data_IF_965325706722
#
_entry.id   IF_965325706722
#
_cell.length_a   1.000
_cell.length_b   1.000
_cell.length_c   1.000
_cell.angle_alpha   90.00
_cell.angle_beta   90.00
_cell.angle_gamma   90.00
#
_symmetry.space_group_name_H-M   'P 1'
#
loop_
_entity.id
_entity.type
_entity.pdbx_description
1 polymer ?
#
# COMPACT_ATOMS: atom_id res chain seq x y z
N UNK A 1 -52.57 -21.14 -22.11
CA UNK A 1 -52.83 -20.71 -23.57
C UNK A 1 -51.28 -21.35 -23.86
N UNK A 2 -50.85 -22.51 -24.28
CA UNK A 2 -50.78 -23.49 -25.64
C UNK A 2 -49.24 -22.92 -26.26
N UNK A 3 -48.39 -23.60 -26.44
CA UNK A 3 -48.24 -25.01 -26.72
C UNK A 3 -47.19 -25.27 -26.19
N UNK A 4 -46.84 -26.91 -26.44
CA UNK A 4 -45.95 -27.54 -26.26
C UNK A 4 -45.20 -28.10 -27.70
N UNK A 5 -43.83 -28.54 -28.18
CA UNK A 5 -43.77 -29.21 -28.41
C UNK A 5 -42.44 -30.34 -28.43
N UNK A 6 -42.95 -31.43 -28.14
CA UNK A 6 -41.14 -32.24 -27.58
C UNK A 6 -41.47 -32.75 -29.21
N UNK A 7 -39.97 -33.45 -29.74
CA UNK A 7 -39.81 -35.21 -29.96
C UNK A 7 -38.30 -35.31 -30.50
N UNK A 8 -37.30 -36.22 -29.28
CA UNK A 8 -36.77 -37.17 -30.21
C UNK A 8 -37.44 -38.70 -30.50
N UNK A 9 -36.53 -39.57 -31.00
CA UNK A 9 -35.23 -40.17 -30.86
C UNK A 9 -34.76 -40.92 -32.26
N UNK A 10 -33.93 -41.59 -32.23
CA UNK A 10 -33.49 -42.62 -33.15
C UNK A 10 -32.22 -42.80 -33.90
N UNK A 11 -31.06 -43.42 -34.06
CA UNK A 11 -30.21 -44.44 -34.13
C UNK A 11 -30.09 -44.91 -35.59
N UNK A 12 -29.65 -46.13 -35.68
CA UNK A 12 -27.85 -46.39 -35.49
C UNK A 12 -28.05 -47.15 -37.42
N UNK A 13 -26.82 -47.18 -38.03
CA UNK A 13 -26.77 -47.88 -39.01
C UNK A 13 -25.10 -48.49 -38.92
N UNK A 14 -25.29 -49.84 -38.35
CA UNK A 14 -23.77 -50.82 -38.93
C UNK A 14 -23.59 -50.62 -39.93
N UNK A 15 -22.55 -51.03 -40.78
CA UNK A 15 -21.87 -51.71 -41.58
C UNK A 15 -20.57 -52.47 -41.11
N UNK A 16 -20.62 -53.90 -41.42
CA UNK A 16 -19.96 -54.84 -41.47
C UNK A 16 -18.60 -55.02 -42.60
N UNK A 17 -17.39 -55.39 -42.45
CA UNK A 17 -17.17 -56.37 -43.24
C UNK A 17 -15.38 -56.60 -42.87
N UNK A 18 -15.43 -57.97 -41.79
CA UNK A 18 -14.07 -58.61 -41.56
C UNK A 18 -13.63 -59.46 -42.73
N UNK A 19 -12.56 -59.30 -43.06
CA UNK A 19 -11.41 -59.91 -44.18
C UNK A 19 -10.23 -60.20 -42.54
N UNK A 20 -10.69 -61.89 -42.35
CA UNK A 20 -8.84 -62.95 -41.89
C UNK A 20 -8.37 -62.70 -43.55
N UNK A 21 -7.18 -62.48 -43.16
CA UNK A 21 -6.08 -63.18 -43.66
C UNK A 21 -4.58 -63.42 -42.62
N UNK A 22 -4.69 -64.43 -42.46
CA UNK A 22 -3.48 -65.11 -41.79
C UNK A 22 -1.82 -65.16 -42.57
N UNK A 23 -1.04 -64.26 -41.83
CA UNK A 23 0.46 -65.06 -41.90
C UNK A 23 1.46 -64.07 -41.71
N UNK A 24 2.39 -64.46 -40.53
CA UNK A 24 3.89 -64.21 -40.78
C UNK A 24 3.82 -63.06 -39.86
N UNK A 25 4.47 -63.66 -38.52
CA UNK A 25 5.03 -62.71 -37.40
C UNK A 25 6.80 -62.69 -38.31
N UNK A 26 7.24 -61.25 -38.36
CA UNK A 26 7.98 -60.89 -38.87
C UNK A 26 8.30 -59.79 -38.10
N UNK A 27 10.05 -59.61 -37.90
CA UNK A 27 10.25 -58.71 -36.58
C UNK A 27 9.79 -57.49 -36.15
N UNK A 28 9.71 -57.17 -35.15
CA UNK A 28 9.65 -55.59 -34.70
C UNK A 28 10.96 -55.05 -34.78
N UNK A 29 11.18 -53.88 -35.62
CA UNK A 29 12.24 -53.14 -35.38
C UNK A 29 11.85 -52.56 -34.09
N UNK A 30 12.61 -52.56 -32.75
CA UNK A 30 12.86 -51.37 -32.05
C UNK A 30 13.63 -50.14 -32.48
N UNK A 31 12.47 -49.83 -32.97
CA UNK A 31 12.67 -48.09 -33.43
C UNK A 31 12.27 -47.04 -32.27
N UNK A 32 13.56 -46.79 -31.14
CA UNK A 32 14.07 -45.85 -30.96
C UNK A 32 13.11 -44.35 -30.43
N UNK A 33 13.35 -44.58 -29.10
CA UNK A 33 12.63 -42.86 -28.81
C UNK A 33 13.55 -41.86 -28.68
N UNK A 34 13.74 -41.63 -29.83
CA UNK A 34 14.98 -40.50 -29.77
C UNK A 34 14.29 -38.81 -30.32
N UNK A 35 13.24 -38.56 -30.08
CA UNK A 35 12.59 -37.13 -30.36
C UNK A 35 12.93 -36.45 -29.12
N UNK A 36 12.96 -36.72 -28.25
CA UNK A 36 13.12 -35.87 -26.77
C UNK A 36 14.29 -35.25 -26.92
N UNK A 37 15.21 -35.71 -27.52
CA UNK A 37 16.31 -35.11 -26.37
C UNK A 37 16.87 -34.24 -27.71
N UNK A 38 16.84 -33.76 -29.15
CA UNK A 38 17.16 -33.38 -30.01
C UNK A 38 16.39 -31.93 -29.52
N UNK A 39 14.80 -32.00 -29.53
CA UNK A 39 13.82 -30.76 -29.27
C UNK A 39 14.56 -30.04 -27.76
N UNK A 40 15.13 -30.76 -26.73
CA UNK A 40 15.15 -29.98 -25.30
C UNK A 40 16.49 -29.35 -25.85
N UNK A 41 17.77 -29.80 -26.83
CA UNK A 41 19.07 -29.16 -27.07
C UNK A 41 19.00 -28.01 -28.26
N UNK A 42 17.58 -27.56 -28.93
CA UNK A 42 17.33 -26.68 -29.43
C UNK A 42 16.64 -25.67 -28.83
N UNK A 43 15.94 -26.01 -27.75
CA UNK A 43 15.13 -24.69 -26.64
C UNK A 43 16.29 -24.59 -26.18
N UNK A 44 17.21 -25.32 -25.27
CA UNK A 44 18.31 -24.57 -24.93
C UNK A 44 19.36 -23.23 -25.65
N UNK A 45 19.60 -24.02 -26.95
CA UNK A 45 20.48 -23.36 -27.95
C UNK A 45 19.82 -21.82 -28.37
N UNK A 46 17.99 -21.71 -28.25
CA UNK A 46 17.25 -20.72 -29.45
C UNK A 46 17.50 -19.45 -27.43
N UNK A 47 17.40 -20.29 -26.23
CA UNK A 47 17.57 -19.11 -25.15
C UNK A 47 18.66 -18.71 -25.18
N UNK A 48 20.04 -19.74 -25.07
CA UNK A 48 20.97 -19.17 -24.88
C UNK A 48 21.70 -17.99 -26.14
N UNK A 49 21.04 -17.89 -27.41
CA UNK A 49 21.02 -17.11 -28.47
C UNK A 49 20.11 -15.91 -28.09
N UNK A 50 19.13 -16.14 -27.57
CA UNK A 50 18.06 -14.65 -27.14
C UNK A 50 18.93 -13.90 -26.32
N UNK A 51 19.09 -14.94 -25.03
CA UNK A 51 20.28 -14.27 -23.95
C UNK A 51 21.15 -13.54 -24.39
N UNK A 52 21.88 -14.12 -25.45
CA UNK A 52 23.56 -13.26 -25.89
C UNK A 52 22.92 -11.92 -26.49
N UNK A 53 21.98 -11.19 -26.74
CA UNK A 53 21.40 -10.16 -27.01
C UNK A 53 22.02 -8.59 -25.78
N UNK A 54 22.79 -7.65 -26.67
CA UNK A 54 23.32 -6.92 -25.21
C UNK A 54 21.80 -5.72 -25.00
N UNK A 55 21.33 -5.65 -25.63
CA UNK A 55 19.87 -5.12 -25.59
C UNK A 55 18.62 -5.70 -25.10
N UNK A 56 18.49 -5.15 -23.77
CA UNK A 56 17.87 -5.66 -22.72
C UNK A 56 16.36 -5.65 -22.99
N UNK A 57 15.88 -4.86 -24.24
CA UNK A 57 14.83 -4.50 -24.38
C UNK A 57 13.88 -5.62 -25.78
N UNK A 58 14.82 -5.58 -26.44
CA UNK A 58 15.11 -6.61 -27.38
C UNK A 58 15.21 -8.12 -26.96
N UNK A 59 16.22 -8.21 -26.31
CA UNK A 59 16.21 -9.68 -25.64
C UNK A 59 14.76 -10.28 -24.74
N UNK A 60 14.50 -8.97 -23.79
CA UNK A 60 12.72 -9.35 -22.86
C UNK A 60 11.78 -9.94 -24.72
N UNK A 61 11.69 -8.68 -25.34
CA UNK A 61 10.65 -9.36 -26.69
C UNK A 61 10.76 -10.23 -27.56
N UNK A 62 12.09 -10.88 -27.58
CA UNK A 62 12.36 -11.78 -28.37
C UNK A 62 12.45 -13.43 -27.33
N UNK A 63 12.39 -13.21 -26.06
CA UNK A 63 12.00 -13.96 -25.49
C UNK A 63 10.53 -14.24 -25.27
N UNK A 64 10.19 -13.35 -25.09
CA UNK A 64 8.63 -13.51 -24.67
C UNK A 64 7.83 -14.56 -25.93
N UNK A 65 8.65 -13.44 -26.85
CA UNK A 65 7.96 -14.25 -28.50
C UNK A 65 7.73 -15.55 -28.96
N UNK A 66 9.36 -16.27 -28.26
CA UNK A 66 9.78 -17.37 -28.43
C UNK A 66 9.04 -18.21 -27.01
N UNK A 67 8.55 -17.74 -26.07
CA UNK A 67 7.80 -18.69 -24.72
C UNK A 67 6.59 -18.68 -25.05
N UNK A 68 5.88 -18.03 -26.21
CA UNK A 68 4.39 -17.79 -26.41
C UNK A 68 4.15 -18.89 -27.20
N UNK A 69 5.29 -19.68 -28.19
CA UNK A 69 5.56 -20.55 -28.93
C UNK A 69 5.51 -21.49 -28.57
N UNK A 70 5.79 -22.02 -27.54
CA UNK A 70 6.18 -23.52 -26.77
C UNK A 70 5.00 -23.61 -26.08
N UNK A 71 4.95 -25.27 -26.34
CA UNK A 71 3.70 -25.80 -25.36
C UNK A 71 4.18 -25.88 -24.02
N UNK A 72 3.07 -25.45 -23.26
CA UNK A 72 3.20 -26.50 -21.89
C UNK A 72 4.18 -27.46 -21.02
N UNK A 73 4.17 -28.55 -22.02
CA UNK A 73 5.15 -29.55 -21.48
C UNK A 73 7.00 -29.60 -21.72
N UNK A 74 7.18 -28.09 -22.37
CA UNK A 74 8.19 -27.33 -22.40
C UNK A 74 9.21 -26.75 -21.70
N UNK A 75 7.60 -26.47 -20.14
CA UNK A 75 8.56 -25.23 -19.43
C UNK A 75 9.84 -26.01 -18.46
N UNK A 76 9.98 -27.15 -18.11
CA UNK A 76 11.05 -27.82 -17.82
C UNK A 76 12.40 -27.81 -18.30
N UNK A 77 12.46 -28.39 -19.60
CA UNK A 77 13.52 -27.88 -20.45
C UNK A 77 13.78 -26.53 -20.14
N UNK A 78 12.63 -25.36 -20.27
CA UNK A 78 13.18 -23.45 -20.63
C UNK A 78 13.74 -22.98 -19.06
N UNK A 79 13.29 -24.10 -18.24
CA UNK A 79 13.98 -23.67 -16.77
C UNK A 79 15.10 -24.21 -17.11
N UNK A 80 15.88 -25.25 -17.40
CA UNK A 80 16.60 -25.80 -17.13
C UNK A 80 17.74 -24.66 -17.97
N UNK A 81 17.58 -24.47 -19.19
CA UNK A 81 18.36 -23.19 -20.28
C UNK A 81 18.62 -21.95 -19.31
N UNK A 82 17.91 -22.26 -18.22
CA UNK A 82 17.95 -20.61 -17.80
C UNK A 82 19.33 -21.09 -16.69
N UNK A 83 19.10 -22.02 -16.07
CA UNK A 83 20.33 -22.30 -14.73
C UNK A 83 21.53 -22.16 -15.29
N UNK A 84 21.84 -22.57 -16.85
CA UNK A 84 23.39 -21.94 -17.11
C UNK A 84 23.49 -20.59 -17.46
N UNK A 85 22.83 -19.79 -17.14
CA UNK A 85 22.78 -18.41 -18.06
C UNK A 85 23.48 -17.65 -17.01
N UNK A 86 23.97 -16.37 -17.39
CA UNK A 86 24.73 -15.13 -16.77
C UNK A 86 24.00 -13.87 -15.86
N UNK A 87 22.89 -14.39 -15.93
CA UNK A 87 21.45 -13.78 -15.24
C UNK A 87 21.86 -13.86 -14.14
N UNK A 88 21.60 -12.37 -12.76
CA UNK A 88 21.65 -12.20 -11.73
C UNK A 88 20.43 -12.52 -11.07
N UNK A 89 20.23 -12.77 -9.50
CA UNK A 89 19.01 -13.25 -8.79
C UNK A 89 17.76 -11.89 -9.15
N UNK A 90 16.76 -12.67 -9.64
CA UNK A 90 15.51 -11.43 -9.73
C UNK A 90 15.63 -10.82 -11.14
N UNK A 91 16.61 -11.31 -11.97
CA UNK A 91 16.26 -10.68 -13.38
C UNK A 91 15.25 -10.64 -13.84
N UNK A 92 14.60 -9.48 -14.88
CA UNK A 92 13.35 -9.43 -15.54
C UNK A 92 13.38 -10.78 -16.53
N UNK A 93 14.05 -11.42 -17.27
CA UNK A 93 14.19 -12.58 -18.03
C UNK A 93 13.29 -14.03 -17.03
N UNK A 94 14.02 -13.78 -15.55
CA UNK A 94 13.43 -14.97 -14.93
C UNK A 94 12.14 -14.50 -14.45
N UNK A 95 11.65 -13.62 -14.19
CA UNK A 95 10.21 -12.76 -14.01
C UNK A 95 9.64 -12.99 -15.47
N UNK A 96 10.09 -13.09 -16.34
CA UNK A 96 9.11 -13.41 -17.63
C UNK A 96 9.15 -15.18 -17.45
N UNK A 97 9.87 -15.78 -17.53
CA UNK A 97 10.11 -17.40 -17.38
C UNK A 97 8.55 -18.09 -16.28
N UNK A 98 9.07 -17.36 -15.50
CA UNK A 98 7.97 -17.40 -13.89
C UNK A 98 6.32 -17.28 -14.40
N UNK A 99 6.55 -15.83 -15.10
CA UNK A 99 5.05 -15.28 -15.68
C UNK A 99 4.21 -16.27 -16.61
N UNK A 100 5.23 -16.92 -17.57
CA UNK A 100 4.95 -17.78 -18.35
C UNK A 100 4.78 -18.90 -17.66
N UNK A 101 5.05 -19.48 -17.04
CA UNK A 101 5.22 -20.74 -16.91
C UNK A 101 3.82 -21.39 -15.71
N UNK A 102 4.06 -20.46 -14.78
CA UNK A 102 2.18 -19.94 -13.66
C UNK A 102 1.44 -20.13 -14.14
N UNK A 103 0.84 -19.59 -15.52
CA UNK A 103 -0.33 -20.06 -16.52
C UNK A 103 -0.39 -21.52 -16.46
N UNK A 104 -0.15 -22.46 -16.53
CA UNK A 104 -0.24 -23.71 -16.77
C UNK A 104 -0.06 -24.54 -15.56
N UNK A 105 1.25 -23.92 -14.65
CA UNK A 105 2.13 -25.25 -13.51
C UNK A 105 2.47 -24.07 -12.91
N UNK A 106 1.66 -23.52 -11.86
CA UNK A 106 2.27 -22.85 -11.00
C UNK A 106 2.58 -23.46 -9.74
N UNK A 107 2.20 -24.55 -9.68
CA UNK A 107 3.52 -25.24 -8.17
C UNK A 107 4.87 -25.66 -8.55
N UNK A 108 4.80 -26.33 -10.18
CA UNK A 108 6.52 -26.56 -10.38
C UNK A 108 7.30 -25.28 -10.83
N UNK A 109 6.31 -24.09 -11.47
CA UNK A 109 7.22 -22.90 -11.27
C UNK A 109 7.64 -22.20 -9.65
N UNK A 110 6.44 -22.18 -8.97
CA UNK A 110 6.90 -22.35 -7.51
C UNK A 110 8.16 -23.23 -6.85
N UNK A 111 7.78 -24.13 -6.68
CA UNK A 111 9.33 -25.14 -6.66
C UNK A 111 10.64 -24.61 -7.04
N UNK A 112 10.31 -24.50 -8.28
CA UNK A 112 11.89 -23.83 -9.43
C UNK A 112 12.48 -22.28 -8.42
N UNK A 113 11.52 -21.68 -8.33
CA UNK A 113 11.94 -20.54 -7.62
C UNK A 113 12.54 -20.97 -5.94
N UNK A 114 11.93 -22.01 -5.74
CA UNK A 114 12.64 -22.62 -4.35
C UNK A 114 13.52 -22.91 -4.51
N UNK A 115 14.18 -23.92 -5.46
CA UNK A 115 15.55 -24.43 -5.79
C UNK A 115 16.22 -23.79 -6.54
N UNK A 116 15.93 -22.78 -7.25
CA UNK A 116 17.17 -22.38 -8.23
C UNK A 116 17.55 -21.08 -8.02
N UNK A 117 18.58 -20.76 -6.96
CA UNK A 117 18.86 -19.66 -5.92
C UNK A 117 18.47 -18.00 -6.85
N UNK A 118 18.78 -17.88 -8.29
CA UNK A 118 18.60 -17.15 -8.80
C UNK A 118 16.95 -16.79 -9.21
N UNK A 119 16.51 -17.30 -9.26
CA UNK A 119 15.16 -17.44 -8.90
C UNK A 119 13.91 -17.46 -7.99
N UNK A 120 15.18 -17.73 -6.77
CA UNK A 120 14.49 -17.72 -5.54
C UNK A 120 14.28 -15.69 -5.38
N UNK A 121 13.62 -15.31 -5.71
CA UNK A 121 13.21 -13.61 -5.36
C UNK A 121 11.76 -13.20 -5.73
N UNK A 122 11.20 -12.48 -4.66
CA UNK A 122 9.73 -11.78 -4.46
C UNK A 122 9.15 -11.52 -5.74
N UNK A 123 10.23 -10.87 -6.62
CA UNK A 123 9.73 -10.61 -8.12
C UNK A 123 9.25 -11.71 -8.98
N UNK A 124 10.31 -12.59 -9.04
CA UNK A 124 9.67 -13.85 -9.76
C UNK A 124 8.96 -14.68 -9.16
N UNK A 125 8.51 -14.98 -8.11
CA UNK A 125 7.27 -15.64 -7.44
C UNK A 125 5.87 -14.84 -7.72
N UNK A 126 5.91 -13.47 -7.39
CA UNK A 126 4.96 -12.60 -7.20
C UNK A 126 4.24 -12.73 -8.75
N UNK A 127 5.75 -13.00 -9.67
CA UNK A 127 4.77 -13.44 -11.37
C UNK A 127 4.13 -14.57 -11.66
N UNK A 128 4.62 -15.69 -10.83
CA UNK A 128 3.86 -16.84 -10.58
C UNK A 128 2.51 -16.86 -10.18
N UNK A 129 2.49 -16.28 -9.17
CA UNK A 129 0.69 -15.47 -8.22
C UNK A 129 0.59 -14.81 -9.03
N UNK A 130 0.73 -13.97 -9.75
CA UNK A 130 -0.38 -12.62 -10.25
C UNK A 130 -0.54 -13.99 -11.90
N UNK A 131 0.37 -14.71 -12.70
CA UNK A 131 0.25 -15.19 -13.73
C UNK A 131 -0.78 -16.32 -13.55
N UNK A 132 -0.88 -17.13 -12.30
CA UNK A 132 -1.74 -17.97 -11.88
C UNK A 132 -3.36 -17.19 -11.25
N UNK A 133 -3.54 -15.89 -10.76
CA UNK A 133 -4.52 -15.30 -10.29
C UNK A 133 -5.53 -14.76 -11.57
N UNK A 134 -4.69 -14.35 -12.81
CA UNK A 134 -5.49 -14.00 -14.23
C UNK A 134 -6.27 -15.19 -14.51
N UNK A 135 -5.96 -16.45 -13.97
CA UNK A 135 -6.61 -17.28 -15.32
C UNK A 135 -7.38 -17.82 -14.11
N UNK A 136 -6.87 -18.54 -12.93
CA UNK A 136 -7.51 -19.06 -12.13
C UNK A 136 -7.45 -18.46 -10.45
N UNK A 137 -8.31 -17.21 -9.80
CA UNK A 137 -7.85 -16.43 -8.74
C UNK A 137 -7.89 -17.45 -7.91
N UNK A 138 -9.03 -18.19 -7.44
CA UNK A 138 -9.45 -19.04 -6.42
C UNK A 138 -8.01 -20.14 -5.92
N UNK A 139 -7.68 -20.36 -7.08
CA UNK A 139 -6.59 -21.45 -6.99
C UNK A 139 -5.27 -20.83 -6.50
N UNK A 140 -5.30 -19.91 -6.98
CA UNK A 140 -4.42 -18.40 -6.55
C UNK A 140 -4.46 -18.21 -5.00
N UNK A 141 -5.40 -18.36 -4.56
CA UNK A 141 -5.41 -18.24 -3.19
C UNK A 141 -5.79 -19.43 -2.55
N UNK A 142 -6.18 -20.75 -2.92
CA UNK A 142 -5.72 -21.71 -2.32
C UNK A 142 -4.11 -22.39 -1.74
N UNK A 143 -3.07 -21.66 -3.18
CA UNK A 143 -2.20 -22.40 -3.35
C UNK A 143 -1.46 -21.47 -2.41
N UNK A 144 -1.49 -19.46 -2.01
CA UNK A 144 -1.55 -19.11 -0.68
C UNK A 144 -1.55 -19.02 0.89
N UNK A 145 -2.79 -20.28 0.74
CA UNK A 145 -3.12 -20.31 2.31
C UNK A 145 -2.71 -22.35 2.43
N UNK A 146 -2.27 -22.87 1.49
CA UNK A 146 -1.41 -24.02 1.33
C UNK A 146 -0.24 -23.67 1.72
N UNK A 147 0.92 -23.08 1.44
CA UNK A 147 2.09 -23.12 0.93
C UNK A 147 2.64 -22.08 2.27
N UNK A 148 3.71 -22.84 2.86
CA UNK A 148 4.35 -22.57 4.23
C UNK A 148 5.07 -21.18 3.61
N UNK A 149 5.26 -19.74 4.55
CA UNK A 149 5.45 -18.59 3.89
C UNK A 149 6.80 -18.86 4.56
N UNK A 150 7.26 -19.51 5.83
CA UNK A 150 8.94 -19.91 6.66
C UNK A 150 9.71 -19.79 6.06
N UNK A 151 10.69 -18.39 5.75
CA UNK A 151 11.41 -19.00 4.95
C UNK A 151 11.99 -18.65 3.66
N UNK A 152 10.43 -18.57 3.04
CA UNK A 152 10.66 -17.86 2.11
C UNK A 152 10.69 -17.08 1.02
N UNK A 153 11.59 -16.08 0.21
CA UNK A 153 11.55 -14.59 -0.20
C UNK A 153 10.40 -13.86 -0.26
N UNK A 154 9.48 -14.50 -0.76
CA UNK A 154 8.32 -13.85 -0.55
C UNK A 154 7.36 -14.09 0.55
N UNK A 155 7.36 -12.65 1.31
CA UNK A 155 6.09 -13.08 2.35
C UNK A 155 4.62 -12.90 1.93
N UNK A 156 3.73 -13.87 2.91
CA UNK A 156 2.63 -13.86 2.71
C UNK A 156 1.38 -12.99 2.66
N UNK A 157 2.24 -11.38 3.01
CA UNK A 157 1.17 -10.33 2.36
C UNK A 157 1.67 -10.05 1.08
N UNK A 158 2.40 -10.40 0.76
CA UNK A 158 3.05 -9.80 -1.08
C UNK A 158 2.57 -10.91 -1.73
N UNK A 159 2.40 -11.80 -1.35
CA UNK A 159 1.96 -13.26 -2.27
C UNK A 159 0.28 -12.41 -2.11
N UNK A 160 0.08 -12.19 -1.87
CA UNK A 160 -1.97 -12.23 -1.31
C UNK A 160 -1.80 -10.66 -2.58
N UNK A 161 -1.26 -9.84 -2.18
CA UNK A 161 -1.12 -8.03 -3.00
C UNK A 161 -0.83 -8.85 -4.52
N UNK A 162 0.29 -9.98 -5.04
CA UNK A 162 0.52 -10.43 -6.33
C UNK A 162 -0.96 -10.82 -6.68
N UNK A 163 -1.74 -12.11 -5.86
CA UNK A 163 -3.00 -12.48 -6.12
C UNK A 163 -3.75 -11.30 -6.69
N UNK A 164 -4.01 -10.22 -5.69
CA UNK A 164 -4.91 -9.27 -5.69
C UNK A 164 -4.98 -8.89 -7.18
N UNK A 165 -3.46 -7.97 -7.68
CA UNK A 165 -3.45 -7.83 -8.98
C UNK A 165 -3.64 -8.73 -9.89
N UNK A 166 -3.49 -9.57 -9.95
CA UNK A 166 -3.78 -10.71 -10.95
C UNK A 166 -5.00 -10.99 -11.32
N UNK A 167 -5.96 -11.06 -10.03
CA UNK A 167 -7.61 -11.01 -10.28
C UNK A 167 -7.99 -9.62 -10.39
N UNK A 168 -7.65 -8.67 -9.90
CA UNK A 168 -8.36 -7.29 -10.68
C UNK A 168 -7.45 -7.37 -11.89
N UNK A 169 -6.75 -7.38 -12.76
CA UNK A 169 -5.98 -7.76 -13.95
C UNK A 169 -7.37 -8.78 -14.64
N UNK A 170 -8.05 -9.78 -14.54
CA UNK A 170 -8.51 -10.52 -15.62
C UNK A 170 -10.09 -10.35 -15.22
N UNK A 171 -10.43 -9.08 -14.32
CA UNK A 171 -11.55 -9.05 -14.87
C UNK A 171 -12.40 -9.41 -14.16
N UNK A 172 -12.44 -11.30 -13.51
CA UNK A 172 -13.22 -12.26 -12.77
C UNK A 172 -13.99 -11.63 -11.35
N UNK A 173 -14.91 -11.95 -11.30
CA UNK A 173 -15.87 -11.52 -10.25
C UNK A 173 -15.19 -12.05 -8.99
N UNK A 174 -15.25 -11.59 -8.05
CA UNK A 174 -15.11 -12.41 -6.40
C UNK A 174 -14.23 -11.54 -5.83
N UNK A 175 -13.46 -10.61 -6.12
CA UNK A 175 -12.11 -9.94 -5.55
C UNK A 175 -12.69 -9.04 -4.59
N UNK A 176 -13.41 -8.12 -4.16
CA UNK A 176 -14.07 -7.59 -3.30
C UNK A 176 -14.04 -8.47 -2.27
N UNK A 177 -15.21 -9.49 -2.50
CA UNK A 177 -15.70 -10.50 -1.05
C UNK A 177 -14.54 -11.05 -1.05
N UNK A 178 -13.28 -11.56 -1.80
CA UNK A 178 -12.20 -12.49 -1.59
C UNK A 178 -11.45 -11.21 -0.44
N UNK A 179 -11.15 -9.83 -0.75
CA UNK A 179 -10.01 -8.77 0.16
C UNK A 179 -10.97 -8.76 1.48
N UNK A 180 -12.29 -8.55 1.58
CA UNK A 180 -12.93 -8.28 2.90
C UNK A 180 -12.95 -9.56 3.32
N UNK A 181 -13.29 -10.56 2.49
CA UNK A 181 -12.84 -12.70 3.04
C UNK A 181 -11.05 -12.55 4.21
N UNK A 182 -10.29 -11.74 3.57
CA UNK A 182 -9.24 -11.67 4.36
C UNK A 182 -8.90 -11.51 5.77
N UNK A 183 -9.09 -12.78 6.94
CA UNK A 183 -9.06 -12.55 8.18
C UNK A 183 -7.79 -12.05 8.91
N UNK A 184 -8.00 -10.60 9.49
CA UNK A 184 -7.06 -10.21 10.09
C UNK A 184 -6.83 -8.31 9.97
N UNK A 185 -6.53 -7.72 11.06
CA UNK A 185 -7.08 -6.42 9.98
C UNK A 185 -6.10 -5.88 9.50
N UNK A 186 -4.73 -6.57 9.65
CA UNK A 186 -3.88 -5.50 8.70
C UNK A 186 -3.64 -5.63 7.49
N UNK A 187 -4.28 -7.32 7.18
CA UNK A 187 -4.06 -7.85 6.08
C UNK A 187 -5.32 -7.43 5.13
N UNK A 188 -6.26 -7.39 5.62
CA UNK A 188 -7.47 -6.59 5.31
C UNK A 188 -7.16 -5.36 4.75
N UNK A 189 -6.67 -4.76 5.89
CA UNK A 189 -6.45 -3.13 5.43
C UNK A 189 -5.31 -2.75 4.31
N UNK A 190 -4.40 -3.66 4.47
CA UNK A 190 -3.29 -3.87 3.27
C UNK A 190 -3.97 -3.69 2.25
N UNK A 191 -4.72 -5.30 1.79
CA UNK A 191 -5.58 -5.48 0.48
C UNK A 191 -6.85 -4.26 -0.04
N UNK A 192 -7.56 -3.82 1.01
CA UNK A 192 -7.94 -2.86 0.73
C UNK A 192 -7.72 -1.38 0.16
N UNK A 193 -6.37 -1.00 0.41
CA UNK A 193 -5.05 -0.13 0.29
C UNK A 193 -5.04 -0.59 -1.13
N UNK A 194 -4.32 -1.77 -1.62
CA UNK A 194 -3.88 -2.50 -3.04
C UNK A 194 -5.11 -2.15 -3.69
N UNK A 195 -6.20 -3.10 -3.24
CA UNK A 195 -7.48 -2.41 -4.27
C UNK A 195 -8.05 -1.22 -4.76
N UNK A 196 -7.84 -0.12 -3.90
CA UNK A 196 -8.06 1.29 -4.10
C UNK A 196 -7.17 1.79 -5.19
N UNK A 197 -5.98 1.28 -4.75
CA UNK A 197 -5.11 1.68 -5.98
C UNK A 197 -5.27 1.43 -7.31
N UNK A 198 -5.78 0.35 -7.19
CA UNK A 198 -5.40 -0.69 -8.52
C UNK A 198 -6.80 0.09 -9.24
N UNK A 199 -8.14 0.16 -8.42
CA UNK A 199 -9.32 1.43 -9.26
C UNK A 199 -8.53 2.22 -9.96
N UNK A 200 -8.67 3.22 -9.26
CA UNK A 200 -7.54 4.84 -9.41
C UNK A 200 -6.79 4.63 -10.46
N UNK A 201 -5.79 3.57 -10.48
CA UNK A 201 -4.70 3.51 -11.85
C UNK A 201 -5.53 3.24 -12.84
N UNK A 202 -6.28 2.19 -12.61
CA UNK A 202 -7.20 1.49 -14.32
C UNK A 202 -8.28 2.17 -14.39
N UNK A 203 -9.07 2.81 -13.60
CA UNK A 203 -10.52 3.38 -13.99
C UNK A 203 -10.50 5.12 -13.75
N UNK A 204 -9.13 5.63 -13.56
CA UNK A 204 -9.51 7.27 -12.59
C UNK A 204 -10.09 7.25 -11.56
N UNK A 205 -10.27 8.32 -11.35
CA UNK A 205 -10.37 8.56 -9.67
C UNK A 205 -11.49 9.02 -9.48
N UNK A 206 -12.39 9.58 -10.63
CA UNK A 206 -13.83 9.74 -10.70
C UNK A 206 -14.66 8.62 -10.32
N UNK A 207 -14.36 7.69 -11.75
CA UNK A 207 -14.92 6.18 -11.26
C UNK A 207 -14.35 5.48 -10.42
N UNK A 208 -13.74 5.21 -9.60
CA UNK A 208 -13.07 4.47 -8.86
C UNK A 208 -13.68 5.28 -7.15
N UNK A 209 -13.79 6.37 -7.22
CA UNK A 209 -14.64 7.68 -6.22
C UNK A 209 -16.16 6.56 -5.85
N UNK A 210 -16.83 6.63 -7.37
CA UNK A 210 -18.02 6.53 -7.99
C UNK A 210 -18.45 5.09 -7.44
N UNK A 211 -17.17 4.25 -7.60
CA UNK A 211 -17.37 2.57 -7.33
C UNK A 211 -17.66 2.93 -5.75
N UNK A 212 -16.74 2.91 -5.41
CA UNK A 212 -16.42 3.02 -3.79
C UNK A 212 -17.61 3.84 -2.99
N UNK A 213 -18.35 4.72 -2.99
CA UNK A 213 -19.60 4.31 -3.50
C UNK A 213 -20.94 3.86 -3.13
N UNK A 214 -20.66 2.77 -4.17
CA UNK A 214 -21.96 2.39 -4.43
C UNK A 214 -21.33 0.55 -4.17
N UNK A 215 -20.16 0.19 -3.67
CA UNK A 215 -20.02 -0.95 -3.90
C UNK A 215 -20.57 -1.79 -2.66
N UNK A 216 -21.20 -3.01 -3.43
CA UNK A 216 -22.26 -3.96 -2.50
C UNK A 216 -21.98 -4.71 -1.20
N UNK A 217 -21.42 -3.64 -0.12
CA UNK A 217 -20.45 -4.64 1.02
C UNK A 217 -21.13 -3.68 2.12
N UNK A 218 -20.80 -4.03 3.31
CA UNK A 218 -21.42 -3.78 4.58
C UNK A 218 -21.17 -2.60 4.46
N UNK A 219 -22.28 -1.67 5.29
CA UNK A 219 -21.13 -0.21 5.41
C UNK A 219 -20.68 0.18 6.15
N UNK A 220 -19.85 -0.39 6.90
CA UNK A 220 -18.72 -0.54 7.71
C UNK A 220 -17.48 -0.62 6.90
N UNK A 221 -17.56 -1.47 6.20
CA UNK A 221 -16.54 -1.45 4.52
C UNK A 221 -16.61 -0.68 3.68
N UNK A 222 -18.09 -0.69 3.11
CA UNK A 222 -18.02 0.20 2.41
C UNK A 222 -17.21 1.96 2.99
N UNK A 223 -17.36 2.34 3.92
CA UNK A 223 -16.81 3.68 4.41
C UNK A 223 -15.25 3.10 4.25
N UNK A 224 -14.68 1.98 5.15
CA UNK A 224 -13.21 2.11 4.77
C UNK A 224 -12.54 2.29 3.41
N UNK A 225 -13.59 1.06 2.60
CA UNK A 225 -13.10 1.02 1.09
C UNK A 225 -13.33 2.81 0.50
N UNK A 226 -13.85 3.54 0.79
CA UNK A 226 -14.05 4.35 -0.14
C UNK A 226 -13.03 6.09 0.81
N UNK A 227 -12.73 5.63 2.17
CA UNK A 227 -11.45 5.85 2.64
C UNK A 227 -10.29 5.94 1.70
N UNK A 228 -10.24 4.63 1.64
CA UNK A 228 -9.06 3.59 0.66
C UNK A 228 -8.79 4.81 -0.64
N UNK A 229 -9.90 4.78 -1.37
CA UNK A 229 -9.96 5.69 -2.78
C UNK A 229 -9.91 6.73 -2.81
N UNK A 230 -10.36 7.45 -1.74
CA UNK A 230 -10.24 8.99 -1.55
C UNK A 230 -8.43 9.14 -1.07
N UNK A 231 -8.35 8.63 -0.21
CA UNK A 231 -6.36 8.62 -0.17
C UNK A 231 -5.81 8.18 -1.25
N UNK A 232 -5.63 7.13 -2.32
CA UNK A 232 -5.30 7.01 -3.72
C UNK A 232 -5.83 7.82 -4.70
N UNK A 233 -7.24 8.65 -4.64
CA UNK A 233 -7.30 9.74 -5.59
C UNK A 233 -6.24 11.09 -5.14
N UNK A 234 -6.02 11.11 -3.87
CA UNK A 234 -5.29 12.43 -3.35
C UNK A 234 -3.61 12.30 -4.07
N UNK A 235 -3.79 10.66 -4.56
CA UNK A 235 -2.01 10.95 -4.82
C UNK A 235 -2.10 11.47 -6.06
N UNK A 236 -2.93 11.52 -7.24
CA UNK A 236 -3.00 11.84 -8.85
C UNK A 236 -3.70 12.61 -8.66
N UNK A 237 -4.93 13.21 -7.91
CA UNK A 237 -5.56 14.55 -8.20
C UNK A 237 -5.85 14.60 -6.77
N UNK A 238 -5.40 15.44 -5.87
CA UNK A 238 -5.69 16.56 -5.01
C UNK A 238 -6.96 17.28 -4.45
N UNK A 239 -7.26 18.28 -5.66
CA UNK A 239 -8.39 18.88 -5.86
C UNK A 239 -9.82 17.89 -5.76
N UNK A 240 -9.90 16.84 -6.63
CA UNK A 240 -10.91 16.17 -6.80
C UNK A 240 -11.20 15.10 -5.38
N UNK A 241 -10.18 14.85 -4.44
CA UNK A 241 -10.43 14.44 -3.55
C UNK A 241 -10.49 15.16 -2.79
N UNK A 242 -9.96 16.20 -2.54
CA UNK A 242 -10.40 17.73 -1.35
C UNK A 242 -11.88 17.81 -1.52
N UNK A 243 -12.66 17.88 -2.88
CA UNK A 243 -13.56 18.13 -3.36
C UNK A 243 -15.01 17.23 -2.53
N UNK A 244 -14.59 15.95 -3.40
CA UNK A 244 -14.97 14.91 -2.67
C UNK A 244 -15.19 14.63 -1.35
N UNK A 245 -14.07 14.99 -0.57
CA UNK A 245 -14.10 14.99 0.77
C UNK A 245 -15.06 16.06 1.51
N UNK A 246 -15.58 17.20 1.11
CA UNK A 246 -16.40 18.37 1.32
C UNK A 246 -17.42 18.35 0.86
N UNK A 247 -18.08 17.30 -0.47
CA UNK A 247 -19.28 17.17 -0.22
C UNK A 247 -20.06 16.33 0.26
N UNK A 248 -19.49 15.22 0.60
CA UNK A 248 -20.74 14.01 1.12
C UNK A 248 -19.66 13.58 2.87
N UNK A 249 -18.85 14.49 2.82
CA UNK A 249 -18.13 14.52 4.71
C UNK A 249 -17.78 13.94 5.47
N UNK A 250 -17.17 14.04 6.30
CA UNK A 250 -17.21 13.01 7.63
C UNK A 250 -18.51 11.87 7.91
N UNK A 251 -19.70 13.18 7.91
CA UNK A 251 -20.86 12.32 7.72
C UNK A 251 -21.59 11.10 7.37
N UNK A 252 -20.86 10.96 6.14
CA UNK A 252 -21.12 9.88 5.17
C UNK A 252 -20.57 8.79 5.24
N UNK A 253 -19.25 9.00 5.37
CA UNK A 253 -17.76 8.46 5.43
C UNK A 253 -17.30 8.01 6.87
N UNK A 254 -17.42 8.63 7.79
CA UNK A 254 -16.84 8.67 9.06
C UNK A 254 -15.92 9.72 9.07
N UNK A 255 -15.03 9.84 10.22
CA UNK A 255 -14.47 10.80 10.80
C UNK A 255 -12.54 10.41 9.96
N UNK A 256 -11.87 10.93 9.89
CA UNK A 256 -10.49 11.44 9.17
C UNK A 256 -10.37 11.37 7.89
N UNK A 257 -11.68 12.02 6.85
CA UNK A 257 -11.41 11.93 5.51
C UNK A 257 -10.77 13.43 5.23
N UNK A 258 -11.13 14.72 6.09
CA UNK A 258 -10.01 15.51 5.71
C UNK A 258 -8.53 15.64 5.63
N UNK A 259 -8.01 14.90 7.35
CA UNK A 259 -6.66 14.97 7.56
C UNK A 259 -5.87 13.40 6.18
N UNK A 260 -6.53 12.68 5.68
CA UNK A 260 -6.40 11.70 4.55
C UNK A 260 -5.65 12.69 3.53
N UNK A 261 -6.64 13.30 2.88
CA UNK A 261 -6.43 14.07 1.78
C UNK A 261 -5.27 14.85 2.24
N UNK A 262 -5.32 15.77 2.99
CA UNK A 262 -4.53 16.74 3.33
C UNK A 262 -2.94 15.73 4.08
N UNK A 263 -2.56 14.87 4.21
CA UNK A 263 -1.76 13.87 4.59
C UNK A 263 -1.23 13.52 3.01
N UNK A 264 -1.64 13.49 2.08
CA UNK A 264 -1.29 13.52 0.64
C UNK A 264 -0.71 14.42 -0.01
N UNK A 265 -1.85 15.12 0.13
CA UNK A 265 -1.74 16.56 -0.82
C UNK A 265 -0.71 17.66 -0.57
N UNK A 266 -0.18 17.71 1.24
CA UNK A 266 0.56 18.51 1.73
C UNK A 266 2.29 18.40 1.31
N UNK A 267 2.29 16.99 0.88
CA UNK A 267 3.73 16.53 0.20
C UNK A 267 3.82 16.88 -1.27
N UNK A 268 3.25 17.70 -1.79
CA UNK A 268 3.12 18.27 -3.51
C UNK A 268 3.05 19.69 -2.84
N UNK A 269 1.84 20.12 -2.15
CA UNK A 269 1.92 21.67 -2.36
C UNK A 269 1.32 21.89 -0.50
N UNK A 270 1.69 22.42 0.01
CA UNK A 270 1.60 22.23 1.36
C UNK A 270 1.19 23.23 1.69
N UNK A 271 0.63 25.00 0.85
CA UNK A 271 0.35 26.27 1.12
C UNK A 271 -1.20 25.80 0.25
N UNK A 272 -1.34 25.39 -0.67
CA UNK A 272 -2.65 25.22 -1.30
C UNK A 272 -3.75 23.68 -0.16
N UNK A 273 -2.72 23.08 0.55
CA UNK A 273 -3.62 22.22 1.16
C UNK A 273 -3.95 22.89 2.30
N UNK A 274 -3.53 24.33 3.11
CA UNK A 274 -3.64 24.41 3.91
C UNK A 274 -5.01 25.76 3.88
N UNK A 275 -4.66 26.22 2.61
CA UNK A 275 -5.78 27.02 2.16
C UNK A 275 -7.12 26.26 1.77
N UNK A 276 -6.91 25.06 1.47
CA UNK A 276 -8.21 23.97 0.96
C UNK A 276 -8.72 23.64 2.18
N UNK A 277 -7.66 23.28 3.74
CA UNK A 277 -8.28 23.07 5.34
C UNK A 277 -8.85 24.30 6.02
N UNK A 278 -8.75 25.76 5.31
CA UNK A 278 -8.99 26.78 5.93
C UNK A 278 -10.51 26.66 5.22
N UNK A 279 -10.91 26.27 4.23
CA UNK A 279 -12.10 26.83 3.90
C UNK A 279 -13.25 25.72 4.46
N UNK A 280 -12.67 24.79 5.45
CA UNK A 280 -13.60 23.89 5.59
C UNK A 280 -14.27 23.98 7.54
N UNK A 281 -15.21 23.44 7.69
CA UNK A 281 -15.90 23.52 8.85
C UNK A 281 -15.45 23.53 9.94
N UNK A 282 -15.29 24.31 10.79
CA UNK A 282 -15.05 24.48 12.09
C UNK A 282 -15.17 23.47 12.92
N UNK A 283 -14.44 22.20 12.76
CA UNK A 283 -14.61 21.35 13.43
C UNK A 283 -13.78 20.05 13.88
N UNK A 284 -13.67 19.35 14.81
CA UNK A 284 -12.20 18.58 15.22
C UNK A 284 -11.55 18.11 14.07
N UNK A 285 -12.18 18.31 12.91
CA UNK A 285 -11.66 17.27 11.26
C UNK A 285 -11.00 18.46 10.77
N UNK A 286 -11.30 19.48 10.92
CA UNK A 286 -10.74 20.55 10.32
C UNK A 286 -9.16 20.60 11.20
N UNK A 287 -9.28 20.45 12.74
CA UNK A 287 -8.26 20.74 13.31
C UNK A 287 -6.88 19.69 13.20
N UNK A 288 -7.75 18.28 12.88
CA UNK A 288 -6.86 17.30 12.35
C UNK A 288 -6.33 17.12 11.30
N UNK A 289 -7.07 18.10 10.31
CA UNK A 289 -6.35 18.03 9.40
C UNK A 289 -4.90 18.95 9.20
N UNK A 290 -5.11 19.98 9.96
CA UNK A 290 -4.38 21.65 10.15
C UNK A 290 -2.92 20.54 10.78
N UNK A 291 -3.35 19.58 11.55
CA UNK A 291 -2.08 19.24 12.85
C UNK A 291 -1.45 18.01 11.66
N UNK A 292 -2.45 17.73 11.36
CA UNK A 292 -1.75 16.55 10.30
C UNK A 292 -0.57 17.28 8.89
N UNK A 293 -1.01 18.45 8.45
CA UNK A 293 -0.57 18.73 7.36
C UNK A 293 0.43 19.34 7.48
N UNK A 294 0.14 20.57 8.71
CA UNK A 294 1.31 21.27 9.34
C UNK A 294 2.86 20.74 9.72
N UNK A 295 2.52 18.91 10.48
CA UNK A 295 3.20 18.43 11.30
C UNK A 295 3.97 17.62 10.04
N UNK A 296 3.73 17.36 8.73
CA UNK A 296 4.22 16.38 7.88
C UNK A 296 5.18 17.85 6.96
N UNK A 297 4.32 19.03 6.45
CA UNK A 297 5.30 20.34 6.45
C UNK A 297 6.45 20.20 6.83
N UNK A 298 6.32 20.77 8.24
CA UNK A 298 7.46 21.07 9.23
C UNK A 298 8.32 19.79 9.35
N UNK A 299 8.09 18.88 9.18
CA UNK A 299 9.08 17.49 9.18
C UNK A 299 9.97 17.68 7.82
N UNK A 300 9.76 18.42 7.01
CA UNK A 300 10.06 18.32 5.17
C UNK A 300 11.14 19.47 5.24
N UNK A 301 10.34 20.49 5.54
CA UNK A 301 10.62 22.11 5.38
C UNK A 301 10.22 22.96 6.41
N UNK A 302 11.10 22.75 7.70
CA UNK A 302 10.63 23.53 8.86
C UNK A 302 10.68 25.15 9.02
N UNK A 303 11.57 25.71 7.98
CA UNK A 303 11.74 26.80 8.27
C UNK A 303 10.89 27.76 6.92
N UNK A 304 10.41 26.72 5.89
CA UNK A 304 8.86 27.29 4.89
C UNK A 304 7.81 27.52 6.39
N UNK A 305 7.27 25.94 6.58
CA UNK A 305 6.30 25.61 7.56
C UNK A 305 6.38 27.09 8.88
N UNK A 306 7.44 26.79 9.06
CA UNK A 306 7.35 27.97 10.40
C UNK A 306 7.59 29.49 10.25
N UNK A 307 7.95 30.34 8.59
CA UNK A 307 7.97 31.51 8.03
C UNK A 307 6.26 31.40 7.74
N UNK A 308 5.49 30.54 6.99
CA UNK A 308 4.56 30.60 6.76
C UNK A 308 3.28 31.19 7.53
N UNK A 309 3.55 30.23 8.88
CA UNK A 309 2.89 30.14 10.23
C UNK A 309 2.54 31.68 11.00
N UNK A 310 4.17 32.30 10.88
CA UNK A 310 4.14 33.38 11.15
C UNK A 310 3.76 34.62 10.53
N UNK A 311 3.45 34.78 8.83
CA UNK A 311 3.29 35.56 7.95
C UNK A 311 1.58 35.12 8.18
N UNK A 312 0.96 34.32 8.37
CA UNK A 312 -0.51 34.15 8.38
C UNK A 312 -1.52 34.89 9.73
N UNK A 313 -0.03 35.04 10.72
CA UNK A 313 -0.44 35.67 12.33
C UNK A 313 -1.24 34.93 12.82
N UNK A 314 -2.04 35.22 13.94
CA UNK A 314 -3.14 34.51 15.09
C UNK A 314 -4.50 34.34 14.36
N UNK A 315 -4.41 33.09 14.11
CA UNK A 315 -5.90 32.80 13.52
C UNK A 315 -6.71 31.70 14.37
N UNK A 316 -7.73 31.46 14.79
CA UNK A 316 -8.21 30.52 15.21
C UNK A 316 -8.13 28.97 14.84
N UNK A 317 -8.08 28.92 13.67
CA UNK A 317 -8.08 27.49 13.07
C UNK A 317 -6.47 27.10 12.85
N UNK A 318 -5.29 28.19 13.01
CA UNK A 318 -3.77 27.69 13.16
C UNK A 318 -3.71 26.97 14.75
N UNK A 319 -4.57 28.21 15.52
CA UNK A 319 -3.97 27.14 16.99
C UNK A 319 -3.39 25.77 16.87
N UNK A 320 -3.97 24.44 16.12
CA UNK A 320 -3.48 23.57 15.83
C UNK A 320 -1.93 23.43 15.09
N UNK A 321 -2.07 24.70 14.46
CA UNK A 321 -0.79 24.37 13.90
C UNK A 321 0.62 25.15 14.90
N UNK A 322 -0.15 26.25 15.58
CA UNK A 322 1.17 26.36 16.70
C UNK A 322 1.21 25.61 17.91
N UNK A 323 0.26 25.02 18.34
CA UNK A 323 0.26 23.48 18.91
C UNK A 323 1.44 23.04 18.68
N UNK A 324 1.27 22.32 17.11
CA UNK A 324 1.89 21.30 16.71
C UNK A 324 3.15 21.71 16.38
N UNK A 325 3.94 23.22 16.13
CA UNK A 325 4.98 23.29 15.91
C UNK A 325 5.85 22.97 17.14
N UNK A 326 5.47 23.74 18.33
CA UNK A 326 5.93 23.84 19.73
C UNK A 326 6.43 22.12 19.91
N UNK A 327 5.38 21.61 20.03
CA UNK A 327 5.58 20.05 20.31
C UNK A 327 6.35 19.49 19.39
N UNK A 328 6.76 20.22 18.13
CA UNK A 328 7.89 19.52 17.18
C UNK A 328 9.00 19.82 17.78
N UNK A 329 9.14 20.73 17.62
CA UNK A 329 10.51 21.37 18.37
C UNK A 329 11.04 21.33 19.76
N UNK A 330 10.11 20.68 20.76
CA UNK A 330 10.15 20.61 21.88
C UNK A 330 10.86 19.33 22.07
N UNK A 331 10.47 18.00 20.90
CA UNK A 331 10.91 16.99 20.75
C UNK A 331 12.53 16.53 20.17
N UNK A 332 12.57 17.59 19.11
CA UNK A 332 13.81 17.44 18.46
C UNK A 332 14.88 18.38 19.40
N UNK A 333 14.67 18.96 20.38
CA UNK A 333 15.89 19.46 21.17
C UNK A 333 14.95 19.63 22.67
N UNK A 334 15.14 18.44 23.79
CA UNK A 334 14.62 18.10 25.24
C UNK A 334 15.54 18.72 25.57
N UNK A 335 17.06 18.82 25.12
CA UNK A 335 17.87 20.36 26.40
C UNK A 335 17.94 21.37 25.98
N UNK A 336 16.85 21.93 25.30
CA UNK A 336 16.56 23.51 25.39
C UNK A 336 16.91 23.98 27.04
N UNK A 337 17.62 25.17 26.11
CA UNK A 337 17.72 26.53 27.15
C UNK A 337 16.80 27.28 27.71
N UNK A 338 16.63 27.68 28.56
CA UNK A 338 15.32 28.81 29.56
C UNK A 338 14.78 29.63 28.84
N UNK A 339 15.48 30.23 27.66
CA UNK A 339 15.36 31.56 27.06
C UNK A 339 14.52 30.60 25.64
N UNK A 340 14.31 29.18 25.49
CA UNK A 340 14.04 28.18 24.31
C UNK A 340 12.88 28.02 24.73
N UNK A 341 12.35 27.53 25.98
CA UNK A 341 11.47 27.76 26.86
C UNK A 341 10.27 28.89 26.87
N UNK A 342 11.04 29.74 27.25
CA UNK A 342 10.23 31.51 27.29
C UNK A 342 9.61 31.51 26.36
N UNK A 343 10.42 31.61 24.66
CA UNK A 343 9.72 31.78 23.55
C UNK A 343 8.94 30.99 23.27
N UNK A 344 9.09 29.01 23.61
CA UNK A 344 7.50 28.04 23.40
C UNK A 344 6.49 28.35 23.99
N UNK A 345 6.73 28.91 25.40
CA UNK A 345 5.46 29.28 26.49
C UNK A 345 4.86 30.43 25.98
N UNK A 346 5.68 31.52 25.55
CA UNK A 346 5.13 32.83 24.70
C UNK A 346 4.71 32.81 23.48
N UNK A 347 4.78 31.79 22.07
CA UNK A 347 4.14 31.47 21.04
C UNK A 347 3.08 30.88 21.65
N UNK A 348 2.87 29.55 22.67
CA UNK A 348 1.68 29.34 22.93
C UNK A 348 0.48 29.83 23.79
N UNK A 349 1.32 31.33 23.85
CA UNK A 349 -0.38 31.88 24.19
C UNK A 349 -0.86 33.22 23.54
N UNK A 350 -0.30 32.75 21.92
CA UNK A 350 -1.29 33.18 20.98
C UNK A 350 -2.53 32.47 20.35
N UNK A 351 -2.27 31.39 20.79
CA UNK A 351 -3.52 30.28 20.84
C UNK A 351 -5.09 30.79 21.06
N UNK A 352 -5.38 31.22 20.12
CA UNK A 352 -7.08 32.14 20.37
C UNK A 352 -7.90 31.25 21.39
N UNK A 353 -8.00 29.83 21.59
CA UNK A 353 -8.76 28.99 22.29
C UNK A 353 -8.55 29.14 23.55
N UNK A 354 -9.01 30.08 25.03
CA UNK A 354 -8.50 30.02 26.44
C UNK A 354 -8.48 28.69 27.08
N UNK A 355 -9.11 27.72 26.83
CA UNK A 355 -8.83 26.51 27.30
C UNK A 355 -7.70 25.94 26.88
N UNK A 356 -7.23 25.67 25.54
CA UNK A 356 -6.20 24.97 25.17
C UNK A 356 -4.95 26.01 24.86
N UNK A 357 -5.18 26.91 25.09
CA UNK A 357 -3.93 28.42 25.10
C UNK A 357 -3.55 27.87 27.05
N UNK A 358 -4.14 27.99 27.30
CA UNK A 358 -3.64 27.83 29.05
C UNK A 358 -3.17 26.27 29.24
N UNK A 359 -3.94 25.41 28.76
CA UNK A 359 -3.76 24.11 28.81
C UNK A 359 -1.84 23.31 28.58
N UNK A 360 -1.67 24.77 26.89
CA UNK A 360 -0.48 24.27 26.40
C UNK A 360 0.68 24.84 26.78
N UNK A 361 0.23 26.39 27.30
CA UNK A 361 1.57 27.22 28.25
C UNK A 361 1.61 26.30 29.81
N UNK A 362 0.72 25.90 30.29
CA UNK A 362 0.97 24.95 31.25
C UNK A 362 1.87 23.60 30.96
N UNK A 363 1.63 22.76 29.90
CA UNK A 363 2.55 21.63 29.92
C UNK A 363 3.61 22.05 29.25
N UNK A 364 4.08 23.80 28.45
CA UNK A 364 5.35 23.98 28.16
C UNK A 364 6.56 24.63 29.47
N UNK A 365 5.83 25.18 30.48
CA UNK A 365 5.96 25.54 31.86
C UNK A 365 6.71 24.23 32.86
N UNK A 366 5.32 23.60 32.57
CA UNK A 366 5.50 22.22 33.39
C UNK A 366 7.33 21.42 33.27
N UNK A 367 7.27 21.73 31.46
CA UNK A 367 8.26 20.57 30.68
C UNK A 367 9.37 21.58 30.73
N UNK A 368 9.11 23.17 31.16
CA UNK A 368 10.81 23.66 31.24
C UNK A 368 11.53 23.57 32.74
N UNK A 369 10.20 23.55 33.65
CA UNK A 369 10.32 23.51 35.08
C UNK A 369 11.25 22.06 35.32
N UNK A 370 11.09 21.00 34.80
CA UNK A 370 11.92 20.08 34.84
C UNK A 370 13.57 20.01 34.47
N UNK A 371 13.90 21.23 33.95
CA UNK A 371 15.21 21.79 33.99
C UNK A 371 15.54 22.68 34.42
N UNK A 372 14.63 24.12 34.22
CA UNK A 372 14.76 25.41 35.47
C UNK A 372 13.95 25.39 35.94
N UNK A 373 13.37 25.08 37.21
CA UNK A 373 12.15 25.24 37.85
C UNK A 373 12.21 26.61 38.13
N UNK A 374 13.36 27.20 38.67
CA UNK A 374 13.26 28.92 39.23
C UNK A 374 13.65 29.45 37.82
N UNK A 375 13.81 29.61 37.02
CA UNK A 375 14.00 30.58 35.46
C UNK A 375 12.04 30.13 35.26
N UNK A 376 11.94 29.30 35.30
CA UNK A 376 9.86 28.78 35.12
C UNK A 376 9.46 29.62 35.91
N UNK A 377 9.48 29.65 37.13
CA UNK A 377 8.26 30.05 38.33
C UNK A 377 8.85 31.44 38.31
N UNK A 378 9.94 31.91 37.82
CA UNK A 378 10.33 33.58 37.65
C UNK A 378 9.73 33.88 36.18
N UNK A 379 9.59 33.84 35.41
CA UNK A 379 8.41 33.75 34.21
C UNK A 379 6.80 33.73 34.75
N UNK A 380 6.86 32.81 35.08
CA UNK A 380 5.06 32.61 35.62
C UNK A 380 5.03 34.04 36.37
N UNK A 381 5.36 34.37 37.21
CA UNK A 381 5.14 35.40 37.98
C UNK A 381 5.50 36.77 37.30
N UNK A 382 6.36 36.61 36.29
CA UNK A 382 6.55 37.79 35.34
C UNK A 382 5.65 38.32 33.95
N UNK A 383 4.94 37.22 34.12
CA UNK A 383 4.10 36.80 32.56
C UNK A 383 2.36 37.58 33.01
N UNK A 384 2.39 38.56 32.98
CA UNK A 384 1.08 39.09 33.42
C UNK A 384 -0.65 39.21 32.34
N UNK A 385 -0.23 38.43 31.41
CA UNK A 385 -1.52 37.90 30.94
C UNK A 385 -1.79 36.03 31.30
N UNK A 386 -1.38 35.28 32.14
CA UNK A 386 -1.38 34.35 33.04
C UNK A 386 -2.93 34.59 34.06
N UNK A 387 -4.60 33.99 33.61
CA UNK A 387 -5.23 34.08 34.64
C UNK A 387 -4.78 33.36 36.18
N UNK A 388 -4.92 34.14 37.13
CA UNK A 388 -4.31 33.83 38.44
C UNK A 388 -4.82 32.59 39.33
N UNK A 389 -5.53 32.03 38.27
CA UNK A 389 -6.53 30.48 38.62
C UNK A 389 -5.14 29.51 37.95
N UNK A 390 -4.79 29.92 36.78
CA UNK A 390 -3.91 29.00 35.95
C UNK A 390 -2.62 28.84 36.86
N UNK A 391 -2.26 30.20 36.86
CA UNK A 391 -1.07 31.07 37.79
C UNK A 391 -0.46 29.81 39.15
N UNK A 392 -1.62 29.97 39.70
CA UNK A 392 -1.85 29.39 41.38
C UNK A 392 -1.32 27.93 41.04
N UNK A 393 -2.21 27.22 40.42
CA UNK A 393 -2.15 25.87 39.70
C UNK A 393 -0.51 25.81 39.81
N UNK A 394 0.04 26.43 38.78
CA UNK A 394 1.10 25.95 38.08
C UNK A 394 2.27 26.29 39.04
N UNK A 395 2.00 26.92 39.81
CA UNK A 395 3.05 27.24 41.12
C UNK A 395 3.06 26.18 41.97
N UNK A 396 1.77 25.64 42.35
CA UNK A 396 1.89 24.33 43.17
C UNK A 396 2.44 23.96 42.73
N UNK A 397 2.19 22.83 41.17
CA UNK A 397 3.02 22.05 40.49
C UNK A 397 4.56 22.55 40.25
N UNK A 398 4.78 23.15 40.63
CA UNK A 398 6.29 23.77 40.57
C UNK A 398 7.13 23.72 41.97
N UNK A 399 6.67 23.85 42.96
CA UNK A 399 7.10 24.18 44.43
C UNK A 399 7.60 22.67 44.75
N UNK A 400 7.67 22.11 44.42
CA UNK A 400 8.02 20.57 45.05
C UNK A 400 9.77 20.71 44.49
N UNK A 401 9.72 20.69 42.85
CA UNK A 401 10.38 20.85 42.02
C UNK A 401 11.95 22.00 42.27
N UNK A 402 11.23 23.31 42.85
CA UNK A 402 12.19 24.47 43.17
C UNK A 402 12.91 23.67 44.75
N UNK A 403 12.15 23.00 45.90
CA UNK A 403 12.22 22.03 46.83
C UNK A 403 13.61 21.67 47.29
N UNK A 404 13.30 20.97 45.91
CA UNK A 404 14.31 19.94 45.77
C UNK A 404 15.87 20.27 45.41
N UNK A 405 15.89 20.94 44.17
CA UNK A 405 16.81 22.07 43.82
C UNK A 405 17.81 22.91 45.23
N UNK A 406 16.46 23.67 46.04
CA UNK A 406 17.49 24.19 46.79
C UNK A 406 18.21 23.41 48.09
N UNK A 407 17.14 21.96 48.21
CA UNK A 407 17.29 20.64 49.43
C UNK A 407 18.66 19.81 49.01
N UNK A 408 19.06 19.81 47.39
CA UNK A 408 20.00 19.10 47.06
C UNK A 408 21.59 19.69 46.72
N UNK A 409 21.74 21.01 46.90
CA UNK A 409 23.10 22.01 46.77
C UNK A 409 23.91 21.69 47.88
#
# INVERSE_FOLDING_TARGET
MGSAATYSPLSPWLGCLLALVACSVEDVPSGQGGGGSQDVSAIETQIMEILRDTDGLERISKLSAYLLELPPEQAKPVARAFESSFLDRGDIELVIVAEWWGRFDPEAALDWTAEYWKADHPRVESAVFRALARHDAKRAVEVVLSRPFANEPIAKSDAYDAVIVGWFDSGQPGLLEFVVSISGLEASQRALRSLARLHVARDGPEAALSWSENADVEEGIRKIMASRVLAATALVDPQLAATWAQRDGPERFGPRLYPRVAMTWVQEDAEATLEWIRQLPADRERDEAVRTAFRIWHRRHPEDASRWLEEQGDEPWLDMAVITLVRAESRSDRSASSDIWQRRAEKLSSITDDHSRWSEVAWAVHSWAAKDPQAAAYWLDSYSELPDTYRSKLMDLLSPLIEDENGGS
#
